data_IF_239856361662
#
_entry.id   IF_239856361662
#
_cell.length_a   1.000
_cell.length_b   1.000
_cell.length_c   1.000
_cell.angle_alpha   90.00
_cell.angle_beta   90.00
_cell.angle_gamma   90.00
#
_symmetry.space_group_name_H-M   'P 1'
#
loop_
_entity.id
_entity.type
_entity.pdbx_description
1 polymer ?
#
# COMPACT_ATOMS: atom_id res chain seq x y z
N UNK A 1 -23.03 13.59 -1.04
CA UNK A 1 -22.38 12.00 -0.44
C UNK A 1 -21.00 11.77 -1.23
N UNK A 2 -19.94 10.77 -0.13
CA UNK A 2 -18.81 10.75 -0.34
C UNK A 2 -19.21 9.23 -1.38
N UNK A 3 -17.91 9.99 -2.96
CA UNK A 3 -18.02 9.25 -3.72
C UNK A 3 -16.83 7.93 -3.47
N UNK A 4 -15.55 8.26 -2.82
CA UNK A 4 -14.98 7.06 -2.45
C UNK A 4 -14.26 7.21 -0.72
N UNK A 5 -13.98 5.89 0.03
CA UNK A 5 -13.70 5.70 1.46
C UNK A 5 -12.11 5.25 1.08
N UNK A 6 -10.83 5.86 2.36
CA UNK A 6 -9.98 4.55 2.58
C UNK A 6 -10.04 3.90 3.67
N UNK A 7 -10.22 2.77 3.57
CA UNK A 7 -9.99 1.57 4.37
C UNK A 7 -9.33 0.65 4.69
N UNK A 8 -8.35 0.00 5.89
CA UNK A 8 -7.41 -0.91 5.64
C UNK A 8 -6.43 -0.72 4.25
N UNK A 9 -5.89 0.17 3.73
CA UNK A 9 -5.05 0.45 2.61
C UNK A 9 -5.38 0.13 1.15
N UNK A 10 -6.87 0.40 1.39
CA UNK A 10 -7.99 0.28 -0.03
C UNK A 10 -8.54 1.77 0.05
N UNK A 11 -9.05 1.83 -1.26
CA UNK A 11 -9.66 2.71 -1.50
C UNK A 11 -11.00 2.47 -1.72
N UNK A 12 -12.46 2.53 -1.50
CA UNK A 12 -13.80 1.58 -1.87
C UNK A 12 -14.56 3.01 -2.84
N UNK A 13 -14.61 2.40 -3.84
CA UNK A 13 -15.47 3.00 -4.75
C UNK A 13 -17.27 2.75 -5.46
N UNK A 14 -18.14 3.39 -5.62
CA UNK A 14 -19.18 2.60 -6.37
C UNK A 14 -18.34 1.74 -7.98
N UNK A 15 -17.24 1.76 -8.17
CA UNK A 15 -16.45 1.37 -9.51
C UNK A 15 -15.93 -0.41 -8.85
N UNK A 16 -15.61 -0.33 -7.64
CA UNK A 16 -14.88 -1.26 -6.87
C UNK A 16 -14.39 -1.21 -5.82
N UNK A 17 -13.01 -2.14 -5.15
CA UNK A 17 -11.83 -1.94 -4.63
C UNK A 17 -10.75 -1.48 -5.00
N UNK A 18 -9.67 -1.03 -4.85
CA UNK A 18 -8.48 -0.55 -5.54
C UNK A 18 -7.39 -0.56 -4.10
N UNK A 19 -6.40 -0.27 -4.39
CA UNK A 19 -5.15 -0.73 -3.62
C UNK A 19 -4.97 0.79 -3.70
N UNK A 20 -4.98 1.48 -2.09
CA UNK A 20 -4.76 2.92 -2.06
C UNK A 20 -3.42 3.44 -2.96
N UNK A 21 -3.16 4.44 -3.40
CA UNK A 21 -2.30 4.64 -3.98
C UNK A 21 -0.69 4.61 -3.09
N UNK A 22 -1.21 5.36 -2.52
CA UNK A 22 -0.26 5.69 -0.98
C UNK A 22 0.90 4.30 -0.76
N UNK A 23 0.05 3.38 -0.80
CA UNK A 23 0.67 1.95 -0.73
C UNK A 23 1.52 1.47 -1.68
N UNK A 24 0.39 2.12 -3.00
CA UNK A 24 1.48 1.86 -4.18
C UNK A 24 2.97 2.78 -4.44
N UNK A 25 3.11 3.79 -3.82
CA UNK A 25 3.88 4.90 -3.48
C UNK A 25 5.06 4.28 -2.95
N UNK A 26 4.80 3.91 -1.50
CA UNK A 26 5.96 3.80 -0.61
C UNK A 26 6.43 2.11 -0.76
N UNK A 27 5.84 1.21 -1.74
CA UNK A 27 6.57 0.62 -2.14
C UNK A 27 7.60 0.32 -3.76
N UNK A 28 7.17 1.70 -4.28
CA UNK A 28 7.92 2.34 -5.58
C UNK A 28 9.62 2.97 -4.81
N UNK A 29 8.72 3.66 -3.81
CA UNK A 29 10.03 4.63 -2.92
C UNK A 29 10.92 4.08 -2.40
N UNK A 30 10.80 2.62 -2.07
CA UNK A 30 11.58 1.83 -1.28
C UNK A 30 12.62 1.49 -1.43
N UNK A 31 13.97 2.10 -1.21
CA UNK A 31 15.12 1.83 -1.56
C UNK A 31 15.58 0.34 -1.55
N UNK A 32 16.47 -0.99 -2.08
CA UNK A 32 16.93 -1.56 -1.91
C UNK A 32 17.41 -2.30 -0.60
N UNK A 33 17.05 -3.37 0.06
CA UNK A 33 16.96 -3.40 1.36
C UNK A 33 18.22 -4.35 1.20
N UNK A 34 18.82 -4.19 2.45
CA UNK A 34 20.23 -4.67 2.12
C UNK A 34 20.19 -5.90 3.18
N UNK A 35 19.53 -5.44 4.46
CA UNK A 35 19.40 -6.64 5.33
C UNK A 35 18.17 -7.02 5.94
N UNK A 36 18.06 -8.21 6.84
CA UNK A 36 17.08 -9.24 6.69
C UNK A 36 16.39 -8.46 7.78
N UNK A 37 16.13 -7.44 7.74
CA UNK A 37 15.32 -6.54 8.73
C UNK A 37 14.23 -6.09 7.83
N UNK A 38 15.17 -5.54 7.40
CA UNK A 38 14.54 -4.34 6.01
C UNK A 38 13.65 -5.20 5.05
N UNK A 39 14.16 -6.28 4.43
CA UNK A 39 13.32 -7.30 3.98
C UNK A 39 12.13 -7.40 4.75
N UNK A 40 12.51 -8.11 5.51
CA UNK A 40 10.95 -8.39 6.68
C UNK A 40 9.56 -7.48 6.66
N UNK A 41 10.36 -6.05 6.93
CA UNK A 41 9.83 -4.71 6.61
C UNK A 41 8.96 -4.62 5.14
N UNK A 42 9.34 -4.89 4.65
CA UNK A 42 9.02 -4.66 3.23
C UNK A 42 8.26 -5.66 2.32
N UNK A 43 8.33 -7.16 2.92
CA UNK A 43 7.63 -7.94 3.41
C UNK A 43 6.54 -7.82 4.03
N UNK A 44 6.21 -7.55 4.97
CA UNK A 44 5.01 -6.62 5.85
C UNK A 44 4.16 -5.73 5.73
N UNK A 45 5.11 -4.62 4.99
CA UNK A 45 4.61 -3.30 4.27
C UNK A 45 3.23 -4.06 2.76
N UNK A 46 3.93 -4.92 2.11
CA UNK A 46 3.51 -5.20 0.42
C UNK A 46 2.43 -6.48 0.81
N UNK A 47 2.65 -7.24 1.59
CA UNK A 47 1.29 -8.12 1.81
C UNK A 47 0.35 -7.53 2.79
#
# INVERSE_FOLDING_TARGET
WMKEISFLGHVISGEGIDVDPAKVEAVLQWSTPEYVTEIRSFLGLAG
#
